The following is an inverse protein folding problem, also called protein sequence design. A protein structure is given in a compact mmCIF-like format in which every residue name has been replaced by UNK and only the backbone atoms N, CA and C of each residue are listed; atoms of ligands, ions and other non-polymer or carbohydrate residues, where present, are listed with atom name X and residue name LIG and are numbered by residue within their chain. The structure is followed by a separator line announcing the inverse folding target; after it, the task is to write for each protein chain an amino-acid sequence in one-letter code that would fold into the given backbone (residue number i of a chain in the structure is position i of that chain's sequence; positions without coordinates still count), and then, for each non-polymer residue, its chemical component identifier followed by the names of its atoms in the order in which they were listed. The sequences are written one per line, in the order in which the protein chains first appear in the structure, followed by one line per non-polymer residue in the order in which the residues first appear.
data_IF_844805983951
#
_entry.id   IF_844805983951
#
_cell.length_a   1.000
_cell.length_b   1.000
_cell.length_c   1.000
_cell.angle_alpha   90.00
_cell.angle_beta   90.00
_cell.angle_gamma   90.00
#
_symmetry.space_group_name_H-M   'P 1'
#
loop_
_entity.id
_entity.type
_entity.pdbx_description
1 polymer ?
#
# COMPACT_ATOMS: atom_id res chain seq x y z
N UNK A 1 -3.98 -6.64 8.58
CA UNK A 1 -3.11 -7.97 7.93
C UNK A 1 -2.68 -8.87 9.02
N UNK A 2 -3.04 -8.57 10.82
CA UNK A 2 -3.09 -9.07 12.26
C UNK A 2 -3.23 -10.25 12.00
N UNK A 3 -5.07 -10.80 11.63
CA UNK A 3 -5.34 -11.73 11.47
C UNK A 3 -5.22 -12.60 10.65
N UNK A 4 -4.46 -12.53 9.47
CA UNK A 4 -3.59 -13.54 8.67
C UNK A 4 -2.58 -14.08 9.34
N UNK A 5 -1.52 -13.23 10.06
CA UNK A 5 -0.56 -13.21 10.77
C UNK A 5 -1.02 -14.46 12.34
N UNK A 6 -1.73 -14.26 12.70
CA UNK A 6 -2.36 -15.25 13.55
C UNK A 6 -3.39 -15.85 13.20
N UNK A 7 -3.77 -16.48 11.98
CA UNK A 7 -4.23 -17.51 11.66
C UNK A 7 -3.14 -18.59 11.05
N UNK A 8 -2.21 -17.79 10.41
CA UNK A 8 -1.26 -19.01 10.07
C UNK A 8 -0.21 -19.23 10.86
N UNK A 9 0.09 -18.54 11.68
CA UNK A 9 1.05 -19.17 13.08
C UNK A 9 0.17 -20.12 13.76
N UNK A 10 -1.06 -19.90 13.83
CA UNK A 10 -1.83 -20.77 14.80
C UNK A 10 -2.77 -22.15 14.53
N UNK A 11 -2.33 -22.29 12.95
CA UNK A 11 -1.74 -23.12 11.98
C UNK A 11 -1.08 -23.87 12.44
N UNK A 12 0.50 -23.48 12.18
CA UNK A 12 1.56 -23.96 12.93
C UNK A 12 1.17 -24.86 14.12
N UNK A 13 0.75 -24.38 15.01
CA UNK A 13 1.02 -24.45 16.58
C UNK A 13 -0.22 -25.78 16.81
N UNK A 14 -0.92 -26.25 16.01
CA UNK A 14 -1.98 -27.11 16.22
C UNK A 14 -2.30 -28.51 15.55
N UNK A 15 -1.69 -28.28 14.32
CA UNK A 15 -1.95 -29.05 13.62
C UNK A 15 -1.06 -30.21 13.02
N UNK A 16 -1.02 -31.34 12.05
CA UNK A 16 0.24 -32.06 11.82
C UNK A 16 0.76 -31.38 10.65
N UNK A 17 2.00 -31.87 10.37
CA UNK A 17 3.03 -31.03 9.14
C UNK A 17 1.76 -31.70 7.74
N UNK A 18 1.31 -33.02 7.37
CA UNK A 18 0.36 -32.95 6.43
C UNK A 18 -0.98 -32.47 6.48
N UNK A 19 -1.97 -32.69 7.69
CA UNK A 19 -2.97 -31.64 7.69
C UNK A 19 -2.62 -30.01 7.44
N UNK A 20 -1.03 -29.35 7.61
CA UNK A 20 -0.80 -27.86 7.43
C UNK A 20 -0.77 -27.36 5.79
N UNK A 21 -0.36 -28.92 5.50
CA UNK A 21 -0.37 -28.54 3.99
C UNK A 21 -1.89 -28.36 3.54
N UNK A 22 -2.69 -29.46 3.49
CA UNK A 22 -3.90 -29.58 2.87
C UNK A 22 -4.68 -28.62 3.19
N UNK A 23 -4.62 -28.07 3.93
CA UNK A 23 -5.39 -26.82 5.21
C UNK A 23 -4.82 -25.39 4.50
N UNK A 24 -3.42 -25.41 4.40
CA UNK A 24 -3.08 -24.38 3.15
C UNK A 24 -3.39 -24.83 1.60
N UNK A 25 -3.16 -25.75 0.86
CA UNK A 25 -3.89 -26.08 -0.25
C UNK A 25 -5.18 -25.62 -0.71
N UNK A 26 -6.44 -26.21 0.68
CA UNK A 26 -7.54 -25.59 0.30
C UNK A 26 -8.17 -23.98 1.15
N UNK A 27 -7.04 -23.48 1.54
CA UNK A 27 -7.01 -21.58 2.17
C UNK A 27 -6.48 -20.76 1.05
N UNK A 28 -5.80 -21.22 0.86
CA UNK A 28 -4.76 -20.24 -0.26
C UNK A 28 -4.55 -20.68 -1.79
N UNK A 29 -4.70 -21.86 -1.84
CA UNK A 29 -4.31 -22.46 -3.24
C UNK A 29 -2.98 -23.18 -3.47
N UNK A 30 -2.53 -23.13 -4.64
CA UNK A 30 -0.71 -23.54 -4.99
C UNK A 30 -0.70 -22.82 -6.15
N UNK A 31 0.78 -22.73 -6.12
CA UNK A 31 1.46 -21.55 -6.95
C UNK A 31 2.24 -23.03 -7.75
N UNK A 32 1.41 -22.79 -9.05
CA UNK A 32 2.08 -23.68 -10.34
C UNK A 32 2.24 -25.30 -9.82
N UNK A 33 1.05 -25.85 -8.78
CA UNK A 33 1.18 -27.25 -8.24
C UNK A 33 2.24 -26.92 -6.74
N UNK A 34 2.79 -25.98 -6.61
CA UNK A 34 3.38 -25.89 -5.20
C UNK A 34 3.09 -25.23 -4.28
N UNK A 35 3.58 -25.11 -2.96
CA UNK A 35 3.39 -24.24 -2.00
C UNK A 35 3.78 -23.07 -2.20
N UNK A 36 3.15 -21.98 -2.23
CA UNK A 36 4.26 -20.27 -1.98
C UNK A 36 5.41 -19.98 -1.55
N UNK A 37 6.15 -20.10 -2.41
CA UNK A 37 7.89 -19.93 -1.99
C UNK A 37 7.94 -18.43 -1.20
N UNK A 38 8.63 -18.58 -0.26
CA UNK A 38 9.09 -17.38 0.47
C UNK A 38 10.50 -16.88 0.39
N UNK A 39 10.80 -15.64 -0.08
CA UNK A 39 12.35 -15.16 -0.94
C UNK A 39 12.66 -14.85 0.63
N UNK A 40 13.81 -15.04 0.30
CA UNK A 40 14.60 -14.14 1.59
C UNK A 40 15.38 -12.53 0.95
N UNK A 41 14.69 -11.77 1.77
CA UNK A 41 14.66 -10.01 1.63
C UNK A 41 16.28 -9.46 1.97
N UNK A 42 16.74 -8.87 0.94
CA UNK A 42 18.31 -8.22 1.00
C UNK A 42 18.65 -8.08 2.44
N UNK A 43 19.91 -8.06 3.04
CA UNK A 43 20.19 -7.67 4.02
C UNK A 43 20.24 -6.29 4.70
N UNK A 44 19.91 -4.98 3.30
CA UNK A 44 19.98 -4.08 3.67
C UNK A 44 18.43 -3.58 3.93
N UNK A 45 17.13 -4.29 2.70
CA UNK A 45 15.99 -4.09 3.37
C UNK A 45 15.68 -5.19 5.06
N UNK A 46 16.00 -6.11 5.11
CA UNK A 46 16.15 -6.44 6.12
C UNK A 46 16.52 -5.41 7.61
N UNK A 47 17.53 -4.90 7.30
CA UNK A 47 18.22 -3.83 8.30
C UNK A 47 17.33 -2.38 8.17
N UNK A 48 16.51 -2.34 7.37
CA UNK A 48 15.38 -1.44 7.05
C UNK A 48 14.47 -1.84 8.28
N UNK A 49 13.97 -3.43 7.98
CA UNK A 49 13.00 -3.63 8.58
C UNK A 49 13.22 -3.39 10.09
N UNK A 50 14.37 -3.83 10.66
CA UNK A 50 14.61 -4.21 11.77
C UNK A 50 14.41 -2.78 12.62
N UNK A 51 15.27 -1.87 11.71
CA UNK A 51 15.32 -0.13 12.34
C UNK A 51 14.11 0.28 12.93
N UNK A 52 13.11 0.31 11.35
CA UNK A 52 12.15 0.91 11.57
C UNK A 52 10.73 0.45 12.13
N UNK A 53 11.22 -0.85 12.27
CA UNK A 53 10.14 -1.76 13.36
C UNK A 53 8.28 -1.68 12.36
N UNK A 54 9.07 -2.51 11.16
CA UNK A 54 7.71 -2.34 9.88
C UNK A 54 8.20 -4.29 9.84
N UNK A 55 6.84 -4.71 9.77
CA UNK A 55 7.03 -5.79 8.47
C UNK A 55 7.01 -6.37 7.47
N UNK A 56 8.64 -7.33 7.21
CA UNK A 56 8.94 -7.25 5.81
C UNK A 56 8.73 -8.84 5.63
N UNK A 57 8.17 -8.96 4.33
CA UNK A 57 7.61 -10.04 3.99
C UNK A 57 7.76 -10.61 2.48
N UNK A 58 8.33 -11.26 1.55
CA UNK A 58 8.35 -11.46 0.27
C UNK A 58 8.18 -12.92 -0.03
N UNK A 59 7.45 -13.15 -1.09
CA UNK A 59 7.04 -14.44 -1.94
C UNK A 59 7.15 -14.36 -3.27
N UNK A 60 7.30 -15.39 -3.81
CA UNK A 60 7.57 -15.60 -4.95
C UNK A 60 6.69 -16.64 -5.49
N UNK A 61 5.66 -16.11 -6.19
CA UNK A 61 4.47 -16.34 -7.64
C UNK A 61 5.42 -16.75 -8.41
N UNK A 62 4.95 -17.95 -9.07
CA UNK A 62 5.79 -18.81 -10.32
C UNK A 62 4.76 -18.67 -11.20
N UNK A 63 4.95 -18.65 -12.23
CA UNK A 63 3.76 -18.82 -13.35
C UNK A 63 5.00 -19.66 -14.59
N UNK A 64 4.64 -20.75 -15.02
CA UNK A 64 4.35 -21.09 -16.27
C UNK A 64 4.62 -19.98 -17.18
N UNK A 65 5.66 -19.78 -18.47
CA UNK A 65 6.00 -18.37 -18.88
C UNK A 65 5.14 -17.52 -19.49
N UNK A 66 4.64 -16.61 -18.25
CA UNK A 66 3.85 -15.39 -18.76
C UNK A 66 3.39 -14.36 -17.41
N UNK A 67 3.49 -13.08 -17.87
CA UNK A 67 3.73 -12.28 -16.58
C UNK A 67 2.95 -11.56 -15.29
N UNK A 68 3.75 -11.81 -14.32
CA UNK A 68 3.76 -10.56 -13.34
C UNK A 68 2.76 -9.86 -12.18
N UNK A 69 2.37 -9.83 -10.85
CA UNK A 69 1.70 -9.56 -10.18
C UNK A 69 2.32 -8.71 -8.86
N UNK A 70 1.19 -7.75 -7.88
CA UNK A 70 1.68 -7.06 -6.91
C UNK A 70 0.95 -7.42 -5.60
N UNK A 71 1.36 -5.99 -4.49
CA UNK A 71 0.75 -6.21 -3.05
C UNK A 71 0.86 -5.14 -2.04
N UNK A 72 0.37 -5.16 -0.74
CA UNK A 72 0.61 -3.22 0.24
C UNK A 72 0.05 -3.76 1.79
N UNK A 73 0.34 -2.79 2.35
CA UNK A 73 0.26 -2.61 4.19
C UNK A 73 0.16 -1.24 4.72
N UNK A 74 -0.39 -0.43 5.63
CA UNK A 74 -0.92 0.41 6.80
C UNK A 74 -0.85 0.85 7.90
N UNK A 75 -1.32 1.99 8.76
CA UNK A 75 -1.00 3.80 8.98
C UNK A 75 -1.82 4.00 10.65
N UNK A 76 -0.86 5.15 11.02
CA UNK A 76 -1.37 5.91 12.43
C UNK A 76 -1.10 7.36 12.65
N UNK A 77 -1.24 8.40 13.43
CA UNK A 77 -1.91 9.77 14.18
C UNK A 77 -0.82 10.98 14.03
N UNK A 78 -1.79 11.84 13.99
CA UNK A 78 -1.40 13.66 13.33
C UNK A 78 -1.56 15.00 14.68
N UNK A 79 -1.13 16.24 14.28
CA UNK A 79 -0.61 16.91 13.27
C UNK A 79 0.70 16.98 12.70
N UNK A 80 1.64 16.23 13.16
CA UNK A 80 3.13 15.19 13.35
C UNK A 80 3.00 14.36 12.13
N UNK A 81 1.48 14.11 11.59
CA UNK A 81 0.93 12.81 10.73
C UNK A 81 1.75 13.26 9.25
N UNK A 82 1.96 14.62 8.90
CA UNK A 82 2.47 14.70 7.77
C UNK A 82 3.80 14.23 7.46
N UNK A 83 4.71 14.99 7.76
CA UNK A 83 5.84 14.58 8.21
C UNK A 83 6.03 13.51 8.78
N UNK A 84 6.00 12.68 9.82
CA UNK A 84 5.74 11.51 10.62
C UNK A 84 5.28 10.26 9.33
N UNK A 85 4.37 10.68 8.34
CA UNK A 85 3.82 9.55 7.45
C UNK A 85 4.94 9.50 6.25
N UNK A 86 5.96 10.85 5.78
CA UNK A 86 6.71 11.11 4.86
C UNK A 86 8.21 10.23 5.91
N UNK A 87 8.18 10.77 6.95
CA UNK A 87 9.44 9.99 8.11
C UNK A 87 9.17 8.46 8.23
N UNK A 88 8.16 7.95 8.20
CA UNK A 88 7.56 6.55 8.18
C UNK A 88 7.55 5.67 6.70
N UNK A 89 6.91 5.99 5.42
CA UNK A 89 7.50 6.07 4.02
C UNK A 89 8.31 5.91 3.33
N UNK A 90 9.05 6.82 3.95
CA UNK A 90 10.31 7.07 3.27
C UNK A 90 11.03 5.97 3.39
N UNK A 91 11.38 5.25 4.52
CA UNK A 91 12.29 3.84 4.72
C UNK A 91 11.51 2.48 3.96
N UNK A 92 10.13 3.04 3.75
CA UNK A 92 9.38 1.60 3.33
C UNK A 92 9.66 1.51 2.02
N UNK A 93 9.79 2.79 1.10
CA UNK A 93 9.75 2.91 -0.18
C UNK A 93 10.96 3.14 -0.37
N UNK A 94 11.99 3.32 0.47
CA UNK A 94 13.76 3.12 0.27
C UNK A 94 13.93 1.08 0.57
N UNK A 95 13.30 1.04 1.30
CA UNK A 95 13.47 -0.38 1.52
C UNK A 95 12.99 -1.23 0.33
N UNK A 96 11.47 -0.88 -0.13
CA UNK A 96 11.19 -1.33 -1.40
C UNK A 96 11.78 -1.30 -2.81
N UNK A 97 12.91 0.16 -3.12
CA UNK A 97 13.52 0.51 -4.51
C UNK A 97 15.03 -0.39 -4.16
N UNK A 98 15.22 -0.43 -2.64
CA UNK A 98 16.63 -1.22 -3.11
C UNK A 98 16.22 -2.76 -2.67
N UNK A 99 15.03 -3.04 -2.39
CA UNK A 99 15.04 -4.40 -2.79
C UNK A 99 14.53 -4.79 -4.54
N UNK A 100 14.68 -3.62 -5.51
CA UNK A 100 14.26 -4.19 -6.62
C UNK A 100 13.05 -3.81 -6.83
N UNK A 101 11.92 -3.33 -6.91
CA UNK A 101 10.62 -3.27 -6.86
C UNK A 101 10.23 -2.18 -7.82
N UNK A 102 9.59 -2.67 -8.79
CA UNK A 102 9.45 -2.17 -9.86
C UNK A 102 7.67 -1.16 -9.59
N UNK A 103 7.12 -1.97 -8.99
CA UNK A 103 5.81 -0.79 -9.23
C UNK A 103 5.50 -0.65 -7.00
N UNK A 104 5.33 0.40 -6.40
CA UNK A 104 4.89 0.26 -4.94
C UNK A 104 3.58 0.76 -5.25
N UNK A 105 2.77 0.03 -4.17
CA UNK A 105 1.32 0.87 -4.29
C UNK A 105 0.92 0.99 -2.71
N UNK A 106 0.62 2.19 -2.93
CA UNK A 106 0.00 2.60 -1.07
C UNK A 106 -1.28 3.03 -1.10
N UNK A 107 -1.85 2.18 0.29
CA UNK A 107 -2.50 2.13 0.80
C UNK A 107 -3.96 3.12 0.47
N UNK A 108 -4.85 3.11 0.63
CA UNK A 108 -6.14 4.12 0.25
C UNK A 108 -5.78 5.73 1.00
N UNK A 109 -6.34 6.90 0.70
CA UNK A 109 -6.05 7.95 1.18
C UNK A 109 -4.86 7.58 2.35
N UNK A 110 -3.62 7.29 2.15
CA UNK A 110 -2.76 7.28 3.17
C UNK A 110 -2.05 8.65 3.79
N UNK A 111 -2.15 9.41 2.79
CA UNK A 111 -1.97 10.58 3.68
C UNK A 111 -3.13 11.23 5.08
N UNK A 112 -3.76 10.19 5.31
CA UNK A 112 -5.23 10.68 6.53
C UNK A 112 -5.03 9.56 6.75
N UNK A 113 -5.32 9.23 8.11
CA UNK A 113 -6.50 8.76 9.09
C UNK A 113 -8.17 8.12 7.80
N UNK A 114 -8.35 7.05 7.78
CA UNK A 114 -9.86 6.30 7.47
C UNK A 114 -10.50 7.41 8.27
N UNK A 115 -10.82 8.59 8.10
CA UNK A 115 -12.09 9.32 9.09
C UNK A 115 -13.02 9.87 8.39
N UNK A 116 -13.32 8.99 7.20
CA UNK A 116 -14.98 9.44 6.65
C UNK A 116 -16.05 8.53 7.66
N UNK A 117 -15.72 7.94 8.79
CA UNK A 117 -16.75 7.74 9.64
C UNK A 117 -17.10 8.88 10.65
N UNK A 118 -16.36 9.90 11.06
CA UNK A 118 -16.72 10.99 11.56
C UNK A 118 -17.70 11.71 10.46
N UNK A 119 -17.82 12.03 9.79
CA UNK A 119 -18.44 12.74 8.34
C UNK A 119 -18.06 14.45 9.31
N UNK A 120 -17.09 14.85 9.48
CA UNK A 120 -16.36 16.39 9.94
C UNK A 120 -15.85 17.07 8.80
N UNK A 121 -16.05 18.34 8.12
CA UNK A 121 -15.58 18.72 7.03
C UNK A 121 -13.97 19.15 7.27
N UNK A 122 -13.51 19.20 8.77
CA UNK A 122 -12.06 19.27 8.80
C UNK A 122 -11.13 18.37 8.27
N UNK A 123 -11.73 17.40 7.42
CA UNK A 123 -10.75 16.12 6.97
C UNK A 123 -10.33 16.76 5.58
N UNK A 124 -11.41 17.57 5.19
CA UNK A 124 -11.15 18.32 3.52
C UNK A 124 -10.02 18.98 3.57
N UNK A 125 -9.17 19.37 5.01
CA UNK A 125 -7.71 19.64 4.73
C UNK A 125 -6.69 19.01 4.19
N UNK A 126 -7.09 17.67 4.33
CA UNK A 126 -6.08 16.82 3.98
C UNK A 126 -5.79 16.97 1.87
N UNK A 127 -6.71 17.22 1.58
CA UNK A 127 -7.16 17.31 0.14
C UNK A 127 -6.71 17.75 -0.78
N UNK A 128 -5.68 17.58 -1.61
CA UNK A 128 -4.43 18.26 -2.07
C UNK A 128 -4.78 17.97 -3.65
N UNK A 129 -4.49 19.39 -4.40
CA UNK A 129 -4.71 18.87 -6.30
C UNK A 129 -3.26 17.46 -6.15
N UNK A 130 -3.53 17.16 -7.31
CA UNK A 130 -2.76 16.00 -8.14
C UNK A 130 -1.16 15.86 -8.37
N UNK A 131 -0.66 17.47 -7.95
CA UNK A 131 0.16 17.57 -8.44
C UNK A 131 0.66 18.16 -6.95
N UNK A 132 0.17 18.62 -5.98
CA UNK A 132 0.02 18.57 -4.42
C UNK A 132 1.62 17.94 -4.01
N UNK A 133 2.10 18.86 -2.40
CA UNK A 133 3.41 18.33 -1.68
C UNK A 133 3.57 16.49 -1.59
N UNK A 134 2.21 15.54 -1.97
CA UNK A 134 2.63 14.45 -1.41
C UNK A 134 2.49 13.71 -2.81
N UNK A 135 2.39 14.03 -3.75
CA UNK A 135 2.64 14.05 -5.31
C UNK A 135 3.98 13.73 -5.41
N UNK A 136 4.63 15.16 -5.01
CA UNK A 136 6.78 15.90 -5.29
C UNK A 136 7.32 14.86 -4.50
N UNK A 137 6.87 14.39 -3.37
CA UNK A 137 7.49 13.51 -2.43
C UNK A 137 7.87 12.38 -3.09
N UNK A 138 6.84 11.67 -3.81
CA UNK A 138 7.19 10.54 -4.04
C UNK A 138 7.35 10.54 -6.42
N UNK A 139 7.41 11.40 -6.58
CA UNK A 139 8.30 11.67 -8.11
C UNK A 139 9.60 11.80 -7.46
N UNK A 140 10.14 12.11 -6.60
CA UNK A 140 11.56 12.39 -5.95
C UNK A 140 11.80 10.90 -5.29
N UNK A 141 11.28 10.61 -5.31
CA UNK A 141 11.47 8.76 -4.54
C UNK A 141 11.00 7.68 -6.18
N UNK A 142 10.30 7.67 -6.87
CA UNK A 142 10.05 7.34 -8.11
C UNK A 142 11.19 7.50 -9.00
N UNK A 143 11.79 8.76 -9.32
CA UNK A 143 13.12 8.49 -9.61
C UNK A 143 14.63 8.15 -8.97
N UNK A 144 14.88 8.50 -7.50
CA UNK A 144 15.63 7.71 -7.28
C UNK A 144 16.22 6.20 -7.48
N UNK A 145 14.58 5.53 -7.65
CA UNK A 145 14.30 4.04 -7.57
C UNK A 145 14.19 3.73 -8.96
N UNK A 146 14.00 4.54 -10.31
CA UNK A 146 13.32 3.92 -11.16
C UNK A 146 12.47 3.13 -11.39
N UNK A 147 11.33 3.60 -10.43
CA UNK A 147 10.44 2.55 -9.76
C UNK A 147 9.10 3.58 -10.02
N UNK A 148 7.47 2.94 -10.55
CA UNK A 148 6.70 3.34 -10.75
C UNK A 148 5.70 3.35 -9.03
N UNK A 149 5.04 4.49 -9.09
CA UNK A 149 4.62 4.54 -7.88
C UNK A 149 2.88 4.84 -7.69
N UNK A 150 2.01 4.42 -7.28
CA UNK A 150 0.56 4.45 -7.42
C UNK A 150 0.10 4.81 -6.10
N UNK A 151 -0.33 6.28 -5.54
CA UNK A 151 -0.32 6.72 -4.72
C UNK A 151 -1.92 7.11 -4.57
N UNK A 152 -2.47 6.61 -3.72
CA UNK A 152 -3.92 6.95 -3.17
C UNK A 152 -4.58 7.97 -2.31
N UNK A 153 -4.97 9.19 -3.26
CA UNK A 153 -5.37 10.41 -1.83
C UNK A 153 -6.60 10.86 -2.03
N UNK A 154 -6.55 12.01 -1.23
CA UNK A 154 -7.97 13.13 -1.85
C UNK A 154 -7.50 14.37 -2.44
N UNK A 155 -8.27 13.96 -3.59
CA UNK A 155 -7.80 15.35 -4.77
C UNK A 155 -8.42 16.33 -4.24
N UNK A 156 -8.21 17.55 -4.40
CA UNK A 156 -8.64 18.50 -4.42
C UNK A 156 -8.66 19.48 -5.69
N UNK A 157 -9.82 19.41 -6.94
CA UNK A 157 -9.77 19.31 -8.06
C UNK A 157 -10.17 20.75 -8.32
N UNK A 158 -9.22 21.66 -8.13
CA UNK A 158 -9.20 23.28 -8.29
C UNK A 158 -9.58 23.63 -9.54
N UNK A 159 -9.81 22.95 -10.55
CA UNK A 159 -10.04 23.71 -12.38
C UNK A 159 -11.75 23.21 -12.09
N UNK A 160 -12.03 22.31 -10.78
CA UNK A 160 -13.49 21.86 -11.35
C UNK A 160 -14.28 22.70 -9.40
N UNK A 161 -14.27 23.98 -9.25
CA UNK A 161 -15.07 24.26 -8.16
C UNK A 161 -14.34 24.19 -6.84
N UNK A 162 -13.06 22.86 -6.59
CA UNK A 162 -12.39 22.48 -5.72
C UNK A 162 -13.03 21.34 -5.18
N UNK A 163 -13.94 20.49 -5.82
CA UNK A 163 -14.50 19.69 -5.93
C UNK A 163 -13.49 18.08 -5.70
N UNK A 164 -13.79 17.60 -4.27
CA UNK A 164 -13.10 16.80 -3.77
C UNK A 164 -13.35 15.65 -4.49
N UNK A 165 -12.36 14.36 -4.30
CA UNK A 165 -12.43 13.08 -5.33
C UNK A 165 -11.48 11.82 -4.72
N UNK A 166 -12.16 11.12 -3.60
CA UNK A 166 -10.92 9.69 -3.62
C UNK A 166 -10.31 9.51 -5.00
N UNK A 167 -8.65 9.36 -4.99
CA UNK A 167 -7.86 10.01 -6.36
C UNK A 167 -7.04 8.18 -6.32
N UNK A 168 -6.51 7.68 -7.42
CA UNK A 168 -5.82 7.15 -7.51
C UNK A 168 -4.33 7.78 -8.47
N UNK A 169 -3.17 8.24 -7.98
CA UNK A 169 -2.12 9.03 -9.02
C UNK A 169 -1.09 8.26 -9.44
N UNK A 170 -0.94 7.78 -10.61
CA UNK A 170 0.27 7.12 -11.14
C UNK A 170 1.22 7.62 -11.67
N UNK A 171 2.43 7.48 -10.99
CA UNK A 171 3.52 8.31 -10.84
C UNK A 171 4.48 7.42 -11.71
N UNK A 172 4.99 8.05 -12.71
CA UNK A 172 5.70 6.98 -13.60
C UNK A 172 7.11 7.17 -12.75
N UNK A 173 8.44 6.31 -13.36
CA UNK A 173 9.35 5.75 -13.14
C UNK A 173 10.57 6.95 -13.27
N UNK A 174 10.08 8.05 -14.32
CA UNK A 174 11.08 9.30 -14.74
C UNK A 174 10.06 10.51 -13.97
N UNK A 175 9.27 10.03 -12.43
CA UNK A 175 8.92 11.04 -11.64
C UNK A 175 7.99 11.74 -12.46
N UNK A 176 7.37 11.59 -13.46
CA UNK A 176 6.17 12.26 -14.40
C UNK A 176 5.05 11.86 -14.12
N UNK A 177 3.77 12.91 -13.70
CA UNK A 177 2.67 11.98 -13.72
C UNK A 177 1.97 11.28 -14.81
N UNK A 178 1.59 10.14 -14.75
CA UNK A 178 1.71 9.18 -15.83
C UNK A 178 0.43 9.61 -16.34
N UNK A 179 -1.19 9.70 -15.17
CA UNK A 179 -2.44 9.70 -14.64
C UNK A 179 -2.95 9.86 -14.02
N UNK A 180 -4.37 9.44 -13.79
CA UNK A 180 -5.06 10.00 -12.63
C UNK A 180 -6.90 8.85 -12.53
N UNK A 181 -7.03 8.16 -11.38
CA UNK A 181 -7.99 7.63 -11.70
C UNK A 181 -9.16 7.58 -10.11
N UNK A 182 -10.08 7.90 -10.47
CA UNK A 182 -10.76 8.63 -9.72
C UNK A 182 -11.80 7.15 -9.40
N UNK A 183 -12.27 7.01 -8.11
CA UNK A 183 -13.32 5.47 -7.25
C UNK A 183 -14.84 6.10 -7.87
N UNK A 184 -15.15 4.82 -8.75
CA UNK A 184 -16.25 4.68 -9.09
C UNK A 184 -17.33 4.56 -8.48
N UNK A 185 -16.90 3.57 -7.50
CA UNK A 185 -18.00 3.06 -6.12
C UNK A 185 -17.63 3.82 -5.28
N UNK A 186 -18.66 4.83 -4.44
CA UNK A 186 -18.85 5.57 -3.65
C UNK A 186 -19.26 5.04 -2.39
N UNK A 187 -18.69 4.18 -0.65
CA UNK A 187 -20.17 3.62 -0.50
C UNK A 187 -20.69 4.36 0.36
N UNK A 188 -21.70 3.91 0.71
CA UNK A 188 -23.23 4.59 1.63
C UNK A 188 -23.39 3.57 2.45
N UNK A 189 -22.49 3.06 3.35
CA UNK A 189 -23.28 2.63 4.77
C UNK A 189 -22.19 2.34 5.78
N UNK A 190 -22.80 2.32 7.16
CA UNK A 190 -22.39 2.52 8.76
C UNK A 190 -21.49 3.49 8.83
N UNK A 191 -20.06 2.88 9.04
CA UNK A 191 -19.06 3.93 8.75
C UNK A 191 -18.49 4.48 8.14
N UNK A 192 -18.43 3.61 7.02
CA UNK A 192 -18.02 4.23 5.54
C UNK A 192 -19.33 5.09 4.95
N UNK A 193 -19.36 6.20 4.78
CA UNK A 193 -20.21 7.23 4.43
C UNK A 193 -19.18 8.07 3.65
N UNK A 194 -18.68 7.68 2.85
CA UNK A 194 -17.86 8.53 1.79
C UNK A 194 -18.50 9.44 0.95
N UNK A 195 -19.52 9.26 1.02
CA UNK A 195 -20.70 10.16 -0.32
C UNK A 195 -20.75 11.57 0.30
N UNK A 196 -20.67 11.52 1.88
CA UNK A 196 -20.68 12.95 2.65
C UNK A 196 -20.15 13.77 1.96
N UNK A 197 -18.53 13.43 1.75
CA UNK A 197 -17.98 14.67 0.95
C UNK A 197 -17.58 14.52 -0.16
#
# INVERSE_FOLDING_TARGET
MELGKKMEARKKSKVSKMDQFEVSRLLLGLNCGTTLETIVPPESAKALSSKHEFDLQAFKFSADKELTPLLSQPLLPFQTRKKAIFEKLGPIIDAAGTSGVNIICLQEAWMMPFAFCTREKRWCEFAEPVNGESTQFLQESALKYNMVIISSMVERNINHGETLWNTAVIIGNHGNIIGKHRKKHIPRGGDFNESTY
#
